data_IF_415217835108
#
_entry.id   IF_415217835108
#
_cell.length_a   1.000
_cell.length_b   1.000
_cell.length_c   1.000
_cell.angle_alpha   90.00
_cell.angle_beta   90.00
_cell.angle_gamma   90.00
#
_symmetry.space_group_name_H-M   'P 1'
#
loop_
_entity.id
_entity.type
_entity.pdbx_description
1 polymer ?
#
# COMPACT_ATOMS: atom_id res chain seq x y z
N UNK A 1 17.16 -10.78 19.77
CA UNK A 1 16.79 -11.29 18.22
C UNK A 1 15.85 -12.72 18.63
N UNK A 2 14.74 -12.36 17.38
CA UNK A 2 14.05 -14.12 17.74
C UNK A 2 13.66 -13.83 16.13
N UNK A 3 14.40 -15.68 15.61
CA UNK A 3 14.44 -16.27 14.51
C UNK A 3 13.43 -17.29 14.50
N UNK A 4 12.74 -16.81 13.10
CA UNK A 4 11.44 -17.53 13.07
C UNK A 4 11.54 -18.68 12.32
N UNK A 5 11.19 -19.89 12.18
CA UNK A 5 11.82 -21.16 11.47
C UNK A 5 10.22 -21.28 11.30
N UNK A 6 9.61 -21.64 9.99
CA UNK A 6 8.46 -21.82 9.54
C UNK A 6 7.31 -21.04 9.86
N UNK A 7 6.56 -22.26 10.72
CA UNK A 7 4.84 -22.04 10.99
C UNK A 7 4.61 -21.07 12.01
N UNK A 8 6.00 -20.42 12.42
CA UNK A 8 5.46 -19.45 13.68
C UNK A 8 5.68 -18.25 13.54
N UNK A 9 5.42 -17.17 12.73
CA UNK A 9 4.15 -16.11 12.37
C UNK A 9 2.99 -15.85 13.00
N UNK A 10 2.13 -17.08 13.56
CA UNK A 10 1.40 -17.47 14.68
C UNK A 10 1.49 -16.85 16.07
N UNK A 11 2.91 -16.87 16.51
CA UNK A 11 3.07 -16.28 17.72
C UNK A 11 3.97 -15.16 17.84
N UNK A 12 3.81 -14.54 16.78
CA UNK A 12 3.57 -12.60 16.17
C UNK A 12 2.64 -12.13 16.55
N UNK A 13 1.74 -12.59 15.94
CA UNK A 13 0.08 -12.09 16.19
C UNK A 13 -0.57 -13.11 16.02
N UNK A 14 -2.11 -13.05 16.26
CA UNK A 14 -3.09 -13.65 16.23
C UNK A 14 -4.09 -13.42 14.90
N UNK A 15 -3.84 -12.40 13.91
CA UNK A 15 -3.94 -11.80 13.03
C UNK A 15 -2.58 -11.27 12.36
N UNK A 16 -2.79 -11.17 10.96
CA UNK A 16 -2.52 -10.58 10.11
C UNK A 16 -2.64 -10.30 8.45
N UNK A 17 -2.20 -9.51 8.01
CA UNK A 17 -3.15 -8.97 7.20
C UNK A 17 -1.62 -8.30 5.67
N UNK A 18 -2.33 -8.11 4.74
CA UNK A 18 -1.34 -8.09 3.55
C UNK A 18 0.05 -7.76 3.59
N UNK A 19 0.53 -8.41 3.26
CA UNK A 19 2.00 -8.56 3.18
C UNK A 19 3.11 -7.64 2.40
N UNK A 20 3.79 -6.67 2.74
CA UNK A 20 4.68 -5.77 1.70
C UNK A 20 6.11 -6.59 1.37
N UNK A 21 6.32 -7.52 0.12
CA UNK A 21 7.71 -7.82 0.13
C UNK A 21 8.31 -6.49 -0.54
N UNK A 22 9.64 -6.69 -0.15
CA UNK A 22 10.89 -6.12 -0.38
C UNK A 22 12.45 -6.49 -0.83
N UNK A 23 12.78 -6.43 -1.52
CA UNK A 23 14.40 -7.24 -1.69
C UNK A 23 15.35 -6.19 -2.27
N UNK A 24 16.27 -5.79 -1.28
CA UNK A 24 17.63 -4.78 -1.56
C UNK A 24 18.57 -5.54 -0.89
N UNK A 25 19.64 -4.91 -1.92
CA UNK A 25 21.05 -5.37 -1.40
C UNK A 25 21.48 -7.06 -0.83
N UNK A 26 20.56 -7.98 -0.82
CA UNK A 26 21.05 -9.46 -0.43
C UNK A 26 19.84 -9.89 0.70
N UNK A 27 19.47 -8.75 1.03
CA UNK A 27 17.86 -9.31 2.13
C UNK A 27 16.93 -9.16 1.56
N UNK A 28 15.81 -10.32 2.14
CA UNK A 28 14.16 -9.98 1.53
C UNK A 28 13.65 -9.43 3.33
N UNK A 29 12.87 -8.38 2.87
CA UNK A 29 12.29 -7.42 3.89
C UNK A 29 10.76 -7.65 3.60
N UNK A 30 10.24 -8.07 4.53
CA UNK A 30 8.47 -8.47 4.55
C UNK A 30 7.75 -7.89 5.77
N UNK A 31 6.97 -6.27 5.10
CA UNK A 31 6.09 -6.02 6.22
C UNK A 31 4.83 -6.27 5.86
N UNK A 32 3.81 -6.65 6.95
CA UNK A 32 3.13 -6.69 6.90
C UNK A 32 2.03 -6.11 8.00
N UNK A 33 0.99 -6.30 7.96
CA UNK A 33 0.00 -5.40 8.84
C UNK A 33 -0.73 -6.34 10.10
N UNK A 34 -0.65 -5.74 11.44
CA UNK A 34 -1.00 -6.13 12.58
C UNK A 34 -1.91 -5.10 13.29
N UNK A 35 -3.00 -5.80 13.85
CA UNK A 35 -3.77 -5.12 14.56
C UNK A 35 -3.40 -5.25 16.42
N UNK A 36 -3.63 -4.46 17.02
CA UNK A 36 -3.18 -4.78 18.39
C UNK A 36 -3.37 -6.30 18.78
N UNK A 37 -2.60 -6.95 19.59
CA UNK A 37 -2.82 -7.74 19.84
C UNK A 37 -4.11 -8.20 20.96
N UNK A 38 -4.67 -9.40 20.77
CA UNK A 38 -5.74 -9.62 21.00
C UNK A 38 -6.95 -8.98 20.28
N UNK A 39 -6.97 -7.86 19.89
CA UNK A 39 -8.02 -7.15 19.49
C UNK A 39 -8.79 -7.92 17.85
N UNK A 40 -10.44 -7.83 18.06
CA UNK A 40 -10.87 -8.82 17.41
C UNK A 40 -12.57 -7.76 16.92
N UNK A 41 -12.90 -6.74 17.38
CA UNK A 41 -13.27 -5.67 17.38
C UNK A 41 -13.36 -4.58 16.51
N UNK A 42 -14.51 -3.75 16.00
CA UNK A 42 -13.86 -2.19 14.98
C UNK A 42 -14.01 -1.38 16.96
N UNK A 43 -13.72 -0.55 16.53
CA UNK A 43 -12.68 0.28 16.16
C UNK A 43 -11.59 0.17 16.30
N UNK A 44 -10.63 -0.68 17.41
CA UNK A 44 -9.71 -0.99 17.53
C UNK A 44 -9.03 -2.19 17.26
N UNK A 45 -9.50 -2.61 15.94
CA UNK A 45 -8.76 -3.61 14.99
C UNK A 45 -8.36 -2.97 13.85
N UNK A 46 -8.52 -1.50 13.77
CA UNK A 46 -8.09 -0.85 13.17
C UNK A 46 -6.79 -0.33 13.11
N UNK A 47 -6.27 -0.47 14.24
CA UNK A 47 -5.23 0.54 14.72
C UNK A 47 -3.96 -0.04 14.69
N UNK A 48 -4.11 -0.38 12.63
CA UNK A 48 -2.61 -1.52 12.35
C UNK A 48 -1.37 -0.82 12.68
N UNK A 49 -0.41 -1.93 12.74
CA UNK A 49 0.82 -1.86 12.26
C UNK A 49 1.43 -1.87 11.57
N UNK A 50 2.82 -1.77 11.09
CA UNK A 50 3.47 -2.30 9.99
C UNK A 50 4.93 -3.24 10.71
N UNK A 51 4.45 -4.18 10.63
CA UNK A 51 5.41 -5.10 11.75
C UNK A 51 6.38 -5.54 10.53
N UNK A 52 8.16 -6.12 10.77
CA UNK A 52 9.09 -5.99 9.51
C UNK A 52 9.73 -7.17 10.02
N UNK A 53 9.97 -8.32 9.17
CA UNK A 53 10.56 -9.41 9.56
C UNK A 53 11.70 -9.12 7.98
N UNK A 54 12.66 -9.91 8.22
CA UNK A 54 13.97 -9.99 7.36
C UNK A 54 14.56 -11.25 7.10
N UNK A 55 15.24 -11.35 5.84
CA UNK A 55 15.70 -13.16 5.88
C UNK A 55 16.78 -13.21 4.69
N UNK A 56 17.76 -13.50 4.73
CA UNK A 56 18.85 -13.42 3.94
C UNK A 56 18.40 -14.73 2.66
N UNK A 57 17.77 -15.78 3.36
CA UNK A 57 17.61 -16.92 2.34
C UNK A 57 15.88 -17.46 2.21
N UNK A 58 14.76 -16.61 2.64
CA UNK A 58 13.62 -16.99 2.62
C UNK A 58 12.88 -17.76 3.36
N UNK A 59 14.00 -18.87 4.41
CA UNK A 59 13.52 -19.73 5.43
C UNK A 59 13.58 -19.18 7.16
N UNK A 60 15.29 -18.42 7.38
CA UNK A 60 15.33 -17.87 8.30
C UNK A 60 14.89 -16.82 8.50
N UNK A 61 13.61 -16.05 9.27
CA UNK A 61 13.74 -14.59 9.65
C UNK A 61 13.64 -14.49 11.11
N UNK A 62 14.44 -13.09 10.55
CA UNK A 62 14.72 -12.20 11.90
C UNK A 62 13.63 -11.29 12.21
N UNK A 63 12.97 -10.83 13.45
CA UNK A 63 12.09 -10.04 13.58
C UNK A 63 12.43 -8.50 13.55
N UNK A 64 12.74 -7.40 13.20
CA UNK A 64 13.00 -6.67 13.00
C UNK A 64 12.02 -5.34 13.65
N UNK A 65 11.97 -3.89 14.46
CA UNK A 65 11.25 -2.85 15.02
C UNK A 65 10.02 -2.72 13.89
N UNK A 66 8.80 -2.30 14.77
CA UNK A 66 7.40 -2.29 13.92
C UNK A 66 8.70 -1.08 12.84
N UNK A 67 7.90 -0.95 11.47
CA UNK A 67 8.59 0.18 10.45
C UNK A 67 7.66 1.50 11.13
N UNK A 68 6.39 1.11 11.13
CA UNK A 68 5.24 2.09 11.03
C UNK A 68 4.26 2.01 12.08
N UNK A 69 3.98 3.22 13.10
CA UNK A 69 2.94 2.78 14.19
C UNK A 69 2.16 3.87 13.83
N UNK A 70 0.94 3.36 14.72
CA UNK A 70 0.16 4.90 14.31
C UNK A 70 0.03 6.09 15.01
N UNK A 71 -0.22 6.78 14.96
CA UNK A 71 -0.11 8.08 15.82
C UNK A 71 1.40 8.43 16.36
N UNK A 72 2.12 8.18 15.84
CA UNK A 72 3.46 8.52 15.81
C UNK A 72 3.76 9.55 14.94
N UNK A 73 3.66 11.02 15.40
CA UNK A 73 4.31 12.32 14.47
C UNK A 73 3.25 12.34 13.32
N UNK A 74 2.61 11.56 12.57
CA UNK A 74 1.45 11.68 11.07
C UNK A 74 -0.16 11.58 12.29
N UNK A 75 -0.66 12.63 11.96
CA UNK A 75 -2.19 13.17 12.70
C UNK A 75 -3.02 12.14 11.60
N UNK A 76 -2.43 12.23 10.22
CA UNK A 76 -3.56 11.43 9.22
C UNK A 76 -3.38 9.83 9.43
N UNK A 77 -2.62 9.10 9.84
CA UNK A 77 -2.14 7.61 10.34
C UNK A 77 -2.73 7.28 12.18
N UNK A 78 -3.37 8.36 12.03
CA UNK A 78 -2.92 8.38 13.63
C UNK A 78 -4.06 6.70 14.20
N UNK A 79 -5.08 6.32 13.63
CA UNK A 79 -5.29 5.46 14.45
C UNK A 79 -5.64 3.74 13.44
N UNK A 80 -4.51 4.13 12.21
CA UNK A 80 -3.93 2.77 11.63
C UNK A 80 -2.94 3.38 10.46
N UNK A 81 -1.92 2.36 10.26
CA UNK A 81 -0.80 2.81 9.02
C UNK A 81 -1.41 1.21 8.42
N UNK A 82 -2.08 1.61 7.06
CA UNK A 82 -2.64 0.49 6.19
C UNK A 82 -1.97 0.14 5.52
N UNK A 83 -2.65 -0.91 4.22
CA UNK A 83 -1.55 -1.09 3.26
C UNK A 83 -0.82 -0.36 2.50
N UNK A 84 0.18 -0.84 1.84
CA UNK A 84 0.67 0.32 1.32
C UNK A 84 1.99 -0.67 0.14
N UNK A 85 3.24 0.11 -0.43
CA UNK A 85 4.46 -0.40 -0.82
C UNK A 85 5.30 0.25 -0.55
N UNK A 86 6.31 -0.10 -0.53
CA UNK A 86 7.84 0.25 -0.82
C UNK A 86 8.88 0.19 -1.96
N UNK A 87 9.86 1.46 -1.84
CA UNK A 87 10.86 1.01 -2.88
C UNK A 87 12.06 1.60 -2.69
N UNK A 88 13.60 1.46 -3.10
CA UNK A 88 14.19 2.33 -3.10
C UNK A 88 14.96 3.15 -3.74
N UNK A 89 14.84 4.28 -3.84
CA UNK A 89 14.90 5.78 -4.76
C UNK A 89 15.96 6.37 -3.79
N UNK A 90 16.42 7.20 -4.74
CA UNK A 90 17.22 8.72 -4.31
C UNK A 90 17.99 8.16 -2.65
N UNK A 91 18.57 6.48 -2.97
CA UNK A 91 19.52 6.57 -1.76
C UNK A 91 18.99 6.37 -0.49
N UNK A 92 17.35 6.22 -0.25
CA UNK A 92 16.92 6.13 0.74
C UNK A 92 15.36 4.89 0.38
N UNK A 93 15.09 4.16 1.59
CA UNK A 93 14.10 3.91 1.27
C UNK A 93 12.20 4.64 1.28
N UNK A 94 11.84 4.66 0.78
CA UNK A 94 10.40 5.57 0.62
C UNK A 94 9.10 4.22 0.86
N UNK A 95 8.67 4.36 1.91
CA UNK A 95 7.28 3.62 2.16
C UNK A 95 5.83 4.65 1.63
N UNK A 96 5.35 4.26 0.68
CA UNK A 96 4.31 4.51 0.21
C UNK A 96 2.88 4.07 1.00
N UNK A 97 2.08 4.70 1.50
CA UNK A 97 1.01 3.57 2.74
C UNK A 97 -0.27 4.73 3.02
N UNK A 98 -1.27 3.68 3.13
CA UNK A 98 -2.70 4.29 3.51
C UNK A 98 -2.36 4.43 5.35
N UNK A 99 -2.94 6.25 4.80
CA UNK A 99 -2.83 6.42 6.92
C UNK A 99 -4.70 6.49 6.94
N UNK A 100 -4.88 6.10 8.18
CA UNK A 100 -6.01 6.05 8.61
C UNK A 100 -6.80 6.88 10.17
N UNK A 101 -7.33 7.58 9.71
CA UNK A 101 -8.30 8.32 10.66
C UNK A 101 -10.10 8.61 10.95
N UNK A 102 -10.40 8.04 11.58
CA UNK A 102 -11.74 7.50 11.57
C UNK A 102 -12.13 8.76 11.45
N UNK A 103 -12.25 10.22 12.11
CA UNK A 103 -12.60 11.10 12.76
C UNK A 103 -11.97 12.04 11.65
N UNK A 104 -11.65 11.81 10.54
CA UNK A 104 -11.31 13.04 9.38
C UNK A 104 -12.38 13.08 8.67
N UNK A 105 -12.46 14.31 7.79
CA UNK A 105 -13.10 14.37 6.55
C UNK A 105 -12.56 13.65 5.87
N UNK A 106 -11.45 13.19 5.59
CA UNK A 106 -10.95 11.89 4.61
C UNK A 106 -10.00 10.92 5.61
N UNK A 107 -11.11 9.94 5.87
CA UNK A 107 -10.48 8.86 6.78
C UNK A 107 -9.43 7.76 6.27
N UNK A 108 -9.25 8.32 5.01
CA UNK A 108 -8.38 6.81 4.45
C UNK A 108 -7.41 8.01 3.37
N UNK A 109 -6.47 8.34 3.30
CA UNK A 109 -5.34 9.47 2.62
C UNK A 109 -4.20 8.48 2.38
N UNK A 110 -3.18 9.13 1.46
CA UNK A 110 -1.62 8.21 1.25
C UNK A 110 -0.61 9.06 2.25
N UNK A 111 -0.24 8.77 2.97
CA UNK A 111 0.94 8.86 3.53
C UNK A 111 2.30 8.38 3.44
N UNK A 112 3.38 8.97 3.51
CA UNK A 112 4.77 8.93 3.04
C UNK A 112 5.73 8.69 4.19
N UNK A 113 6.88 7.86 4.18
CA UNK A 113 7.80 7.92 5.66
C UNK A 113 9.14 7.28 4.67
N UNK A 114 10.31 7.83 5.12
CA UNK A 114 11.47 7.51 4.84
C UNK A 114 12.19 6.84 5.64
N UNK A 115 13.32 6.03 5.16
CA UNK A 115 14.43 5.51 6.11
C UNK A 115 16.09 5.34 5.21
N UNK A 116 16.92 5.64 6.09
CA UNK A 116 17.77 5.59 5.36
C UNK A 116 18.99 3.86 5.39
N UNK A 117 18.19 3.30 6.72
CA UNK A 117 18.47 1.87 6.57
C UNK A 117 17.76 0.99 6.11
N UNK A 118 15.82 0.77 6.19
CA UNK A 118 15.18 0.24 5.97
C UNK A 118 14.25 -0.12 7.08
N UNK A 119 15.31 0.37 8.77
CA UNK A 119 14.85 -0.73 9.90
C UNK A 119 14.40 1.10 10.23
N UNK A 120 14.97 2.31 10.31
CA UNK A 120 14.34 3.41 11.03
C UNK A 120 14.15 4.11 10.24
N UNK A 121 12.50 4.32 10.32
CA UNK A 121 11.44 4.92 9.43
C UNK A 121 10.90 6.08 10.06
N UNK A 122 11.02 7.02 9.42
CA UNK A 122 10.34 8.87 9.87
C UNK A 122 9.30 9.65 9.34
N UNK A 123 8.51 9.30 9.42
CA UNK A 123 6.97 10.19 8.65
C UNK A 123 7.11 11.32 8.12
N UNK A 124 7.02 11.54 6.97
CA UNK A 124 6.60 12.87 6.29
C UNK A 124 6.24 13.98 7.10
N UNK A 125 6.76 14.95 7.89
CA UNK A 125 5.82 15.88 8.56
C UNK A 125 4.44 16.85 7.35
N UNK A 126 5.16 16.74 6.06
CA UNK A 126 3.55 17.16 5.51
C UNK A 126 2.75 16.26 4.80
N UNK A 127 2.75 14.93 5.35
CA UNK A 127 1.70 13.76 5.37
C UNK A 127 0.03 14.77 5.99
N UNK A 128 -1.03 14.20 5.21
CA UNK A 128 -0.75 13.12 3.99
C UNK A 128 0.07 13.87 2.47
N UNK A 129 0.42 12.92 1.16
CA UNK A 129 1.12 13.68 0.36
C UNK A 129 0.23 13.82 -0.86
N UNK A 130 -1.00 13.05 -0.79
CA UNK A 130 -2.43 12.47 -1.50
C UNK A 130 -3.90 12.65 -0.62
N UNK A 131 -4.48 13.06 -1.20
CA UNK A 131 -6.37 13.19 -0.58
C UNK A 131 -7.09 12.84 -1.55
N UNK A 132 -8.28 12.32 -1.37
CA UNK A 132 -9.29 12.17 -1.79
C UNK A 132 -10.08 13.16 -2.48
N UNK A 133 -10.29 13.25 -3.97
CA UNK A 133 -10.36 13.72 -5.01
C UNK A 133 -12.11 13.77 -5.12
N UNK A 134 -12.67 15.08 -3.76
CA UNK A 134 -14.32 14.25 -3.29
C UNK A 134 -14.82 14.68 -4.32
N UNK A 135 -14.85 15.15 -5.17
CA UNK A 135 -15.62 15.94 -6.73
C UNK A 135 -15.86 14.90 -7.84
N UNK A 136 -14.82 13.59 -7.87
CA UNK A 136 -15.27 12.74 -8.26
C UNK A 136 -15.29 11.34 -8.04
N UNK A 137 -14.62 11.19 -6.42
CA UNK A 137 -14.51 9.82 -6.20
C UNK A 137 -15.34 9.76 -4.65
N UNK A 138 -15.24 8.64 -4.14
CA UNK A 138 -15.56 8.80 -2.46
C UNK A 138 -14.67 9.14 -1.72
N UNK A 139 -14.78 9.78 -0.43
CA UNK A 139 -13.92 9.53 0.85
C UNK A 139 -13.05 8.50 0.78
N UNK A 140 -14.34 7.51 1.12
CA UNK A 140 -13.61 5.72 1.48
C UNK A 140 -12.89 5.40 0.32
N UNK A 141 -12.64 3.96 0.72
CA UNK A 141 -11.50 3.24 -0.28
C UNK A 141 -10.70 3.89 -0.72
N UNK A 142 -9.80 5.07 -0.48
CA UNK A 142 -8.69 5.88 -1.09
C UNK A 142 -7.74 5.19 -0.45
N UNK A 143 -7.12 3.97 -0.81
CA UNK A 143 -6.05 3.13 0.06
C UNK A 143 -5.15 2.24 -0.93
N UNK A 144 -4.39 1.37 -0.50
CA UNK A 144 -3.07 0.68 -1.04
C UNK A 144 -2.21 1.33 -1.89
N UNK A 145 -1.62 2.13 -2.05
CA UNK A 145 -0.77 3.02 -2.87
C UNK A 145 0.28 1.54 -3.26
N UNK A 146 0.25 1.71 -4.40
CA UNK A 146 1.60 0.69 -5.10
C UNK A 146 2.56 1.86 -5.32
N UNK A 147 4.05 1.91 -5.03
CA UNK A 147 4.71 2.54 -5.90
C UNK A 147 5.71 2.10 -6.38
N UNK A 148 6.52 2.90 -7.39
CA UNK A 148 7.53 2.47 -8.53
C UNK A 148 7.45 3.07 -9.55
N UNK A 149 9.33 2.83 -10.14
CA UNK A 149 9.64 3.86 -11.14
C UNK A 149 9.51 2.99 -12.52
N UNK A 150 8.31 3.94 -13.28
CA UNK A 150 8.76 3.60 -14.32
C UNK A 150 9.31 3.67 -15.66
N UNK A 151 10.48 3.24 -16.01
CA UNK A 151 11.20 3.17 -17.07
C UNK A 151 11.31 3.95 -18.60
N UNK A 152 9.80 3.84 -18.77
CA UNK A 152 9.50 4.14 -20.21
C UNK A 152 9.02 5.56 -19.76
N UNK A 153 8.49 5.73 -18.97
CA UNK A 153 8.17 7.48 -18.69
C UNK A 153 9.15 8.00 -17.97
N UNK A 154 10.24 7.78 -17.63
CA UNK A 154 11.09 8.17 -16.70
C UNK A 154 10.47 9.15 -15.21
N UNK A 155 9.47 8.37 -14.59
CA UNK A 155 9.20 9.07 -13.82
C UNK A 155 8.30 8.13 -12.09
N UNK A 156 8.17 8.51 -11.14
CA UNK A 156 7.60 7.99 -10.52
C UNK A 156 6.31 7.73 -10.29
N UNK A 157 5.25 6.23 -10.39
CA UNK A 157 4.05 6.33 -10.76
C UNK A 157 3.46 6.00 -9.05
N UNK A 158 2.60 6.29 -8.76
CA UNK A 158 1.50 5.42 -7.60
C UNK A 158 0.63 4.79 -7.99
N UNK A 159 -0.05 3.60 -8.04
CA UNK A 159 -1.45 3.73 -8.54
C UNK A 159 -1.86 3.22 -7.16
N UNK A 160 -3.57 3.63 -6.82
CA UNK A 160 -3.90 3.33 -5.84
C UNK A 160 -5.39 2.89 -5.89
N UNK A 161 -6.18 2.01 -4.90
CA UNK A 161 -7.81 1.45 -5.11
C UNK A 161 -8.12 2.96 -4.93
N UNK A 162 -9.43 3.15 -5.41
CA UNK A 162 -10.49 4.58 -5.39
C UNK A 162 -12.21 3.76 -5.75
N UNK A 163 -12.67 4.94 -5.28
CA UNK A 163 -14.56 4.33 -6.12
C UNK A 163 -14.88 5.59 -6.25
N UNK A 164 -15.39 5.68 -7.54
CA UNK A 164 -15.93 6.64 -8.09
C UNK A 164 -17.40 7.05 -6.91
N UNK A 165 -17.54 8.33 -6.79
CA UNK A 165 -19.28 8.62 -6.16
C UNK A 165 -20.44 8.54 -6.77
N UNK A 166 -20.69 8.00 -7.84
CA UNK A 166 -21.06 7.99 -8.79
C UNK A 166 -21.83 6.51 -9.03
N UNK A 167 -23.00 6.06 -9.92
CA UNK A 167 -22.75 4.81 -10.45
C UNK A 167 -23.44 3.10 -9.45
N UNK A 168 -23.28 2.39 -10.15
CA UNK A 168 -23.99 1.45 -9.45
C UNK A 168 -22.72 0.79 -8.33
N UNK A 169 -22.71 0.65 -7.14
CA UNK A 169 -21.94 0.57 -6.34
C UNK A 169 -20.93 -0.37 -6.18
N UNK A 170 -21.30 -2.10 -7.03
CA UNK A 170 -20.71 -2.53 -7.30
C UNK A 170 -20.22 -2.51 -8.56
N UNK A 171 -20.07 -1.80 -9.38
CA UNK A 171 -19.20 -1.22 -10.18
C UNK A 171 -17.99 0.38 -10.48
N UNK A 172 -18.32 0.55 -9.31
CA UNK A 172 -17.73 2.05 -8.78
C UNK A 172 -16.04 2.05 -8.92
N UNK A 173 -15.77 0.49 -8.47
CA UNK A 173 -14.28 0.40 -8.18
C UNK A 173 -13.04 1.13 -9.51
N UNK A 174 -12.34 1.56 -9.06
CA UNK A 174 -10.93 2.05 -10.15
C UNK A 174 -10.04 2.22 -9.53
N UNK A 175 -8.98 1.54 -10.38
CA UNK A 175 -7.45 2.06 -9.62
C UNK A 175 -7.11 3.52 -10.41
N UNK A 176 -6.64 4.41 -9.77
CA UNK A 176 -6.14 6.03 -10.21
C UNK A 176 -4.49 5.43 -10.18
N UNK A 177 -3.59 6.85 -11.11
CA UNK A 177 -2.84 6.68 -11.51
C UNK A 177 -2.60 8.31 -10.67
N UNK A 178 -1.02 8.22 -10.05
CA UNK A 178 -1.07 9.46 -10.03
C UNK A 178 1.06 9.72 -10.08
N UNK A 179 1.51 10.79 -10.62
CA UNK A 179 2.75 10.77 -11.47
C UNK A 179 3.52 11.70 -10.25
N UNK A 180 4.79 11.28 -10.39
CA UNK A 180 6.02 12.48 -9.55
C UNK A 180 7.28 12.02 -10.31
N UNK A 181 8.26 13.41 -10.51
CA UNK A 181 10.09 12.94 -10.70
C UNK A 181 10.65 13.13 -9.54
N UNK A 182 9.75 13.39 -8.33
CA UNK A 182 10.89 13.74 -6.72
C UNK A 182 10.11 12.62 -5.45
N UNK A 183 9.40 12.30 -6.41
CA UNK A 183 8.48 11.30 -4.75
C UNK A 183 7.92 12.28 -3.37
N UNK A 184 8.17 13.64 -3.52
CA UNK A 184 7.47 14.65 -2.93
C UNK A 184 5.48 15.25 -3.43
N UNK A 185 5.91 15.54 -4.81
CA UNK A 185 4.93 16.08 -4.91
C UNK A 185 4.43 15.25 -6.29
N UNK A 186 2.55 15.29 -6.15
CA UNK A 186 2.26 13.80 -6.81
C UNK A 186 1.15 14.56 -7.90
N UNK A 187 1.22 14.47 -9.39
CA UNK A 187 0.31 14.87 -10.23
C UNK A 187 -0.60 14.07 -10.36
N UNK A 188 -2.10 14.04 -9.96
CA UNK A 188 -3.02 13.37 -10.27
C UNK A 188 -3.13 13.35 -11.96
N UNK A 189 -2.99 12.15 -12.64
CA UNK A 189 -3.07 12.00 -14.07
C UNK A 189 -4.55 11.21 -14.37
N UNK A 190 -5.32 10.57 -13.46
CA UNK A 190 -6.62 9.83 -14.26
C UNK A 190 -6.20 8.49 -13.61
N UNK A 191 -7.50 7.92 -13.66
CA UNK A 191 -8.09 5.89 -14.09
C UNK A 191 -7.21 5.90 -15.06
N UNK A 192 -6.59 4.97 -14.18
CA UNK A 192 -5.66 3.88 -14.76
C UNK A 192 -6.44 2.57 -15.34
N UNK A 193 -7.02 2.18 -14.48
CA UNK A 193 -8.22 1.37 -14.98
C UNK A 193 -9.38 1.32 -13.89
N UNK A 194 -10.49 0.83 -14.89
CA UNK A 194 -11.74 1.06 -14.57
C UNK A 194 -12.39 -0.47 -14.71
N UNK A 195 -12.64 -1.38 -13.84
CA UNK A 195 -12.89 -3.11 -14.41
C UNK A 195 -14.81 -2.90 -14.11
N UNK A 196 -15.61 -2.22 -14.06
CA UNK A 196 -17.17 -1.80 -14.24
C UNK A 196 -17.77 -2.92 -13.33
N UNK A 197 -16.57 -4.15 -12.63
CA UNK A 197 -17.44 -5.35 -11.97
C UNK A 197 -16.91 -5.60 -10.51
N UNK A 198 -17.01 -4.63 -10.17
CA UNK A 198 -16.07 -4.12 -8.36
C UNK A 198 -16.71 -3.11 -7.56
N UNK A 199 -16.62 -3.53 -6.13
CA UNK A 199 -16.89 -2.16 -5.77
C UNK A 199 -14.82 -1.24 -5.14
N UNK A 200 -14.37 -2.30 -4.82
CA UNK A 200 -13.14 -2.19 -4.90
C UNK A 200 -11.83 -2.51 -4.89
N UNK A 201 -11.25 -2.49 -6.20
CA UNK A 201 -9.81 -3.00 -6.56
C UNK A 201 -9.17 -3.06 -5.70
N UNK A 202 -8.72 -3.89 -4.43
CA UNK A 202 -7.87 -3.66 -3.46
C UNK A 202 -6.40 -4.27 -3.83
N UNK A 203 -5.62 -3.64 -3.18
CA UNK A 203 -4.04 -3.76 -3.37
C UNK A 203 -3.42 -4.01 -5.05
N UNK A 204 -3.67 -3.20 -5.49
CA UNK A 204 -3.01 -3.07 -7.19
C UNK A 204 -2.05 -2.64 -6.55
N UNK A 205 -1.33 -3.84 -7.38
CA UNK A 205 0.33 -3.71 -8.17
C UNK A 205 0.14 -4.00 -9.80
N UNK A 206 0.96 -3.19 -10.08
CA UNK A 206 2.09 -3.41 -11.22
C UNK A 206 3.26 -3.59 -11.57
N UNK A 207 3.41 -4.29 -12.45
CA UNK A 207 5.09 -4.70 -13.07
C UNK A 207 4.69 -4.80 -14.27
N UNK A 208 6.39 -4.92 -14.84
CA UNK A 208 6.62 -5.27 -16.20
C UNK A 208 7.30 -6.77 -16.18
N UNK A 209 6.64 -7.71 -17.03
CA UNK A 209 6.97 -8.72 -16.97
C UNK A 209 7.64 -9.14 -18.65
N UNK A 210 8.69 -9.64 -18.67
CA UNK A 210 9.11 -9.59 -20.22
C UNK A 210 9.19 -8.19 -21.27
N UNK A 211 7.92 -8.33 -22.16
CA UNK A 211 7.47 -7.07 -22.92
C UNK A 211 6.34 -6.94 -22.33
N UNK A 212 5.75 -7.26 -21.53
CA UNK A 212 4.46 -7.08 -21.38
C UNK A 212 3.99 -6.29 -19.71
N UNK A 213 3.15 -5.39 -19.52
CA UNK A 213 2.69 -4.92 -17.88
C UNK A 213 1.31 -6.20 -17.46
N UNK A 214 2.09 -6.64 -16.11
CA UNK A 214 0.44 -6.69 -15.55
C UNK A 214 -0.06 -5.97 -14.67
N UNK A 215 -1.09 -5.52 -14.42
CA UNK A 215 -1.84 -4.64 -13.29
C UNK A 215 -2.47 -6.09 -12.33
N UNK A 216 -2.64 -6.22 -11.50
CA UNK A 216 -3.42 -7.65 -10.55
C UNK A 216 -3.93 -6.56 -9.05
N UNK A 217 -4.64 -7.22 -8.40
CA UNK A 217 -5.63 -6.14 -7.85
C UNK A 217 -6.26 -7.82 -6.93
N UNK A 218 -6.62 -7.72 -5.82
CA UNK A 218 -7.98 -8.24 -5.22
C UNK A 218 -9.28 -8.01 -5.27
N UNK A 219 -9.96 -9.00 -5.24
CA UNK A 219 -11.51 -8.39 -5.61
C UNK A 219 -12.39 -9.25 -4.20
N UNK A 220 -12.79 -9.23 -3.26
CA UNK A 220 -13.60 -9.65 -2.20
C UNK A 220 -14.77 -9.29 -2.23
N UNK A 221 -15.09 -8.35 -2.92
CA UNK A 221 -16.82 -8.18 -2.68
C UNK A 221 -17.79 -8.74 -3.26
N UNK A 222 -17.47 -9.24 -4.61
CA UNK A 222 -18.20 -10.22 -5.20
C UNK A 222 -17.86 -11.62 -5.47
N UNK A 223 -16.97 -11.88 -5.84
CA UNK A 223 -16.16 -13.66 -5.74
C UNK A 223 -14.55 -13.72 -5.02
N UNK A 224 -14.61 -13.43 -4.11
CA UNK A 224 -13.00 -13.37 -4.06
C UNK A 224 -11.86 -14.11 -4.87
N UNK A 225 -10.88 -13.14 -4.90
CA UNK A 225 -9.97 -13.68 -6.01
C UNK A 225 -8.72 -12.50 -6.59
N UNK A 226 -7.51 -12.98 -6.68
CA UNK A 226 -6.73 -12.17 -7.55
C UNK A 226 -7.01 -12.06 -9.00
N UNK A 227 -7.19 -10.52 -9.12
CA UNK A 227 -7.65 -10.44 -10.89
C UNK A 227 -6.28 -10.19 -11.08
N UNK A 228 -5.71 -10.48 -12.77
CA UNK A 228 -5.02 -9.56 -13.46
C UNK A 228 -5.33 -9.40 -14.51
N UNK A 229 -4.60 -8.02 -15.37
CA UNK A 229 -4.97 -7.68 -16.65
C UNK A 229 -3.49 -7.47 -17.41
N UNK A 230 -3.50 -7.60 -18.58
CA UNK A 230 -1.88 -7.72 -19.59
C UNK A 230 -2.05 -6.75 -20.66
N UNK A 231 -1.46 -5.72 -20.88
CA UNK A 231 -1.30 -4.91 -21.63
C UNK A 231 0.23 -4.79 -22.25
N UNK A 232 0.12 -4.15 -23.49
CA UNK A 232 1.61 -3.56 -23.89
C UNK A 232 2.20 -2.61 -23.59
N UNK A 233 1.49 -1.91 -22.71
CA UNK A 233 1.96 -0.36 -22.64
C UNK A 233 1.59 -0.53 -21.29
N UNK A 234 2.14 0.58 -20.33
CA UNK A 234 1.81 1.09 -19.15
C UNK A 234 0.33 1.35 -18.62
N UNK A 235 -0.14 2.16 -19.87
CA UNK A 235 -1.59 3.01 -20.20
C UNK A 235 -2.65 1.62 -20.38
N UNK A 236 -2.05 0.96 -20.65
CA UNK A 236 -3.13 -0.30 -21.25
C UNK A 236 -2.98 -0.08 -22.70
N UNK A 237 -4.15 -0.83 -23.27
CA UNK A 237 -5.80 -1.04 -22.40
C UNK A 237 -5.82 -2.20 -21.61
N UNK A 238 -6.43 -2.47 -20.60
CA UNK A 238 -6.22 -3.70 -19.65
C UNK A 238 -7.22 -4.46 -20.18
#
# INVERSE_FOLDING_TARGET
MKIFRGSTLDRVSKSSGDAVPFYHEGKYHVFFLTPPYGTTTYPDRLRITWRHLCSDNLVDWEELPPALIPGDGCEADKDGCWTGSVIFAEGKFHAIYTGYQIDSQYPQTICHATSDDGIVWEKDPSNPIIIPKTDLFEQYDWRDPYVFYNEDDGAYWVILSARRNHGPITKRGCILLYKSSDMLHWEYFGPLYEPWHTMCPECPEMYKLGSRWYLCYSRFSESAGTMYRVADTPYGPW
#
